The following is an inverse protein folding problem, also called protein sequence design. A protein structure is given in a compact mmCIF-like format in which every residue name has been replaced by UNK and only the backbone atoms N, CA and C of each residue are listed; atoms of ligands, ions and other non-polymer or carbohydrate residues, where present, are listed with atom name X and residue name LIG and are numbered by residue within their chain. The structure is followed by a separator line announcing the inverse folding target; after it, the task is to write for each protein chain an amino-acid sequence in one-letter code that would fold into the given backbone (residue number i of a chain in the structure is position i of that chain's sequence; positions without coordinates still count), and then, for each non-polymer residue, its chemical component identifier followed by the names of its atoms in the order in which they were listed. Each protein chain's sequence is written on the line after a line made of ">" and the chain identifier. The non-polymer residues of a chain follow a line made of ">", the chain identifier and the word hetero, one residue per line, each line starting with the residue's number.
data_IF_395281622555
#
_entry.id   IF_395281622555
#
_cell.length_a   1.000
_cell.length_b   1.000
_cell.length_c   1.000
_cell.angle_alpha   90.00
_cell.angle_beta   90.00
_cell.angle_gamma   90.00
#
_symmetry.space_group_name_H-M   'P 1'
#
loop_
_entity.id
_entity.type
_entity.pdbx_description
1 polymer ?
#
# COMPACT_ATOMS: atom_id res chain seq x y z
N UNK A 1 -47.05 -9.77 -32.27
CA UNK A 1 -48.86 -9.08 -31.25
C UNK A 1 -48.20 -8.25 -30.15
N UNK A 2 -48.90 -7.19 -30.94
CA UNK A 2 -48.13 -5.87 -29.88
C UNK A 2 -49.05 -5.36 -28.46
N UNK A 3 -48.41 -5.41 -27.52
CA UNK A 3 -49.29 -3.95 -26.67
C UNK A 3 -48.41 -3.03 -25.91
N UNK A 4 -48.73 -2.50 -26.63
CA UNK A 4 -47.56 -0.48 -26.21
C UNK A 4 -48.65 -0.39 -25.01
N UNK A 5 -47.76 0.54 -24.07
CA UNK A 5 -48.32 1.47 -23.11
C UNK A 5 -47.41 2.60 -23.24
N UNK A 6 -47.40 3.35 -23.92
CA UNK A 6 -46.56 5.10 -23.59
C UNK A 6 -47.79 5.49 -22.91
N UNK A 7 -46.96 6.48 -22.21
CA UNK A 7 -46.88 7.73 -21.45
C UNK A 7 -45.65 8.27 -20.85
N UNK A 8 -44.85 9.00 -21.56
CA UNK A 8 -44.74 10.00 -21.42
C UNK A 8 -43.98 10.64 -19.69
N UNK A 9 -43.27 11.53 -19.43
CA UNK A 9 -42.67 12.24 -20.41
C UNK A 9 -41.05 12.47 -19.56
N UNK A 10 -40.02 13.06 -20.56
CA UNK A 10 -39.04 13.87 -20.00
C UNK A 10 -37.97 13.41 -20.26
N UNK A 11 -37.43 13.70 -21.39
CA UNK A 11 -36.22 13.83 -21.84
C UNK A 11 -34.80 14.69 -20.86
N UNK A 12 -33.97 13.89 -21.25
CA UNK A 12 -32.34 14.13 -20.40
C UNK A 12 -31.75 13.12 -21.34
N UNK A 13 -30.59 13.53 -21.51
CA UNK A 13 -29.57 13.17 -22.87
C UNK A 13 -28.65 11.63 -21.68
N UNK A 14 -28.37 10.82 -22.76
CA UNK A 14 -27.21 10.12 -22.29
C UNK A 14 -25.96 10.95 -22.07
N UNK A 15 -25.55 10.45 -21.24
CA UNK A 15 -23.40 10.53 -21.34
C UNK A 15 -22.94 9.54 -21.40
N UNK A 16 -22.37 8.97 -21.74
CA UNK A 16 -21.58 7.48 -21.90
C UNK A 16 -20.45 7.98 -20.64
N UNK A 17 -20.69 7.51 -19.58
CA UNK A 17 -19.54 7.91 -18.19
C UNK A 17 -18.89 6.04 -18.34
N UNK A 18 -17.91 5.72 -19.18
CA UNK A 18 -16.68 5.19 -19.40
C UNK A 18 -16.56 4.76 -17.99
N UNK A 19 -16.73 3.27 -17.54
CA UNK A 19 -15.39 2.71 -16.55
C UNK A 19 -13.91 4.08 -16.43
N UNK A 20 -14.61 4.67 -15.25
CA UNK A 20 -12.71 5.18 -15.00
C UNK A 20 -13.13 4.55 -13.44
N UNK A 21 -12.55 3.18 -13.52
CA UNK A 21 -11.87 2.95 -12.36
C UNK A 21 -10.73 3.23 -12.55
N UNK A 22 -10.52 4.39 -11.59
CA UNK A 22 -9.07 4.67 -11.43
C UNK A 22 -8.35 4.00 -11.19
N UNK A 23 -7.29 3.52 -11.71
CA UNK A 23 -6.62 2.58 -11.64
C UNK A 23 -5.01 3.24 -11.00
N UNK A 24 -6.08 4.14 -9.93
CA UNK A 24 -4.87 4.26 -8.99
C UNK A 24 -4.87 3.81 -7.59
N UNK A 25 -5.88 3.35 -6.94
CA UNK A 25 -5.94 2.46 -6.01
C UNK A 25 -5.96 0.69 -6.00
N UNK A 26 -4.73 0.46 -5.37
CA UNK A 26 -4.70 -0.91 -5.80
C UNK A 26 -4.55 -0.51 -3.61
N UNK A 27 -5.69 -1.50 -3.32
CA UNK A 27 -5.70 -2.24 -1.77
C UNK A 27 -6.28 -0.96 -0.69
N UNK A 28 -7.30 -0.75 -0.46
CA UNK A 28 -7.75 -0.58 0.96
C UNK A 28 -8.06 -1.89 1.54
N UNK A 29 -7.41 -2.09 2.02
CA UNK A 29 -7.10 -3.90 3.36
C UNK A 29 -7.10 -2.90 4.58
N UNK A 30 -7.75 -2.77 5.23
CA UNK A 30 -7.36 -2.49 6.91
C UNK A 30 -5.92 -3.48 7.20
N UNK A 31 -5.13 -2.35 7.91
CA UNK A 31 -4.35 -3.08 8.87
C UNK A 31 -4.44 -3.08 9.69
N UNK A 32 -4.86 -4.30 10.98
CA UNK A 32 -5.37 -4.86 12.08
C UNK A 32 -3.87 -5.49 12.30
N UNK A 33 -3.24 -5.39 13.85
CA UNK A 33 -2.07 -5.50 13.97
C UNK A 33 -1.60 -7.29 14.14
N UNK A 34 -2.31 -7.93 13.56
CA UNK A 34 -2.09 -8.89 13.04
C UNK A 34 -2.30 -9.56 11.40
N UNK A 35 -2.49 -8.34 10.91
CA UNK A 35 -2.79 -8.20 9.29
C UNK A 35 -0.74 -7.83 8.44
N UNK A 36 0.03 -7.27 9.34
CA UNK A 36 1.02 -6.71 8.91
C UNK A 36 1.92 -7.68 7.99
N UNK A 37 2.33 -9.14 8.36
CA UNK A 37 2.77 -10.14 7.91
C UNK A 37 2.46 -10.18 6.04
N UNK A 38 1.03 -10.06 6.12
CA UNK A 38 0.75 -10.31 4.70
C UNK A 38 0.63 -9.13 3.89
N UNK A 39 0.26 -7.67 4.81
CA UNK A 39 0.33 -6.46 3.72
C UNK A 39 2.04 -6.16 3.52
N UNK A 40 2.65 -6.50 4.53
CA UNK A 40 4.35 -6.40 3.65
C UNK A 40 5.25 -7.37 3.14
N UNK A 41 4.41 -8.50 2.86
CA UNK A 41 4.43 -9.75 1.78
C UNK A 41 3.94 -8.91 0.68
N UNK A 42 2.77 -8.32 0.48
CA UNK A 42 1.83 -7.62 -0.70
C UNK A 42 2.85 -6.36 -0.96
N UNK A 43 3.26 -5.80 0.09
CA UNK A 43 4.27 -4.55 -0.39
C UNK A 43 5.35 -4.88 -0.74
N UNK A 44 6.13 -6.34 -1.04
CA UNK A 44 7.89 -6.32 -1.14
C UNK A 44 7.64 -6.90 -2.74
N UNK A 45 6.36 -7.45 -2.37
CA UNK A 45 6.23 -8.26 -4.02
C UNK A 45 5.57 -6.88 -5.27
N UNK A 46 5.34 -6.01 -4.77
CA UNK A 46 4.91 -4.95 -5.59
C UNK A 46 5.74 -4.04 -5.42
N UNK A 47 6.66 -3.76 -4.90
CA UNK A 47 7.91 -3.16 -5.47
C UNK A 47 8.64 -3.83 -5.95
N UNK A 48 9.14 -4.84 -5.87
CA UNK A 48 9.87 -5.79 -6.77
C UNK A 48 9.42 -5.79 -8.25
N UNK A 49 8.42 -6.15 -8.50
CA UNK A 49 8.09 -6.26 -9.73
C UNK A 49 7.41 -4.85 -10.55
N UNK A 50 8.31 -3.38 -9.51
CA UNK A 50 8.62 -2.27 -10.26
C UNK A 50 9.52 -1.82 -10.34
N UNK A 51 10.38 -2.83 -10.24
CA UNK A 51 11.94 -2.12 -9.58
C UNK A 51 12.06 -1.01 -8.91
N UNK A 52 11.62 -1.26 -7.78
CA UNK A 52 11.61 -0.23 -6.58
C UNK A 52 12.25 -1.21 -4.87
N UNK A 53 12.37 -2.03 -4.93
CA UNK A 53 12.44 -2.38 -4.07
C UNK A 53 14.19 -2.03 -3.22
N UNK A 54 14.72 -1.41 -4.05
CA UNK A 54 16.15 -0.79 -3.34
C UNK A 54 15.74 0.55 -2.83
N UNK A 55 14.71 1.18 -2.82
CA UNK A 55 14.27 2.05 -2.22
C UNK A 55 14.30 2.05 -0.74
N UNK A 56 13.43 0.65 -0.32
CA UNK A 56 12.78 0.52 0.80
C UNK A 56 14.05 -0.06 1.76
N UNK A 57 15.13 -1.13 1.17
CA UNK A 57 16.52 -1.92 1.02
C UNK A 57 17.56 -0.88 1.08
N UNK A 58 17.13 0.66 1.09
CA UNK A 58 18.59 1.16 1.26
C UNK A 58 19.29 1.34 0.11
N UNK A 59 19.70 0.25 -0.92
CA UNK A 59 20.54 -0.17 -2.53
C UNK A 59 20.82 1.27 -2.87
N UNK A 60 19.19 2.05 -2.79
CA UNK A 60 19.46 2.79 -4.17
C UNK A 60 19.44 3.91 -3.29
N UNK A 61 21.34 4.45 -3.25
CA UNK A 61 21.60 5.89 -2.64
C UNK A 61 21.44 7.09 -3.12
N UNK A 62 20.49 8.24 -3.23
CA UNK A 62 20.46 9.30 -3.13
C UNK A 62 21.60 10.23 -3.68
N UNK A 63 21.69 10.43 -5.31
CA UNK A 63 22.67 11.20 -5.97
C UNK A 63 22.84 11.98 -5.54
N UNK A 64 24.36 12.92 -5.47
CA UNK A 64 24.31 14.65 -5.04
C UNK A 64 23.42 15.41 -5.88
N UNK A 65 22.74 16.37 -5.28
CA UNK A 65 22.02 17.45 -5.61
C UNK A 65 22.37 18.16 -7.46
N UNK A 66 23.84 18.08 -7.43
CA UNK A 66 24.77 18.48 -8.68
C UNK A 66 23.80 17.23 -10.29
N UNK A 67 23.56 16.15 -9.65
CA UNK A 67 23.46 15.20 -10.53
C UNK A 67 22.09 15.32 -11.39
N UNK A 68 22.23 14.87 -12.84
CA UNK A 68 20.75 15.07 -13.50
C UNK A 68 19.88 13.95 -13.39
N UNK A 69 20.47 12.94 -12.37
CA UNK A 69 19.54 11.53 -11.81
C UNK A 69 19.30 12.43 -10.76
N UNK A 70 19.10 13.27 -9.92
CA UNK A 70 19.07 13.94 -8.48
C UNK A 70 17.14 13.70 -8.43
N UNK A 71 16.93 14.32 -9.32
CA UNK A 71 15.18 14.45 -9.43
C UNK A 71 14.12 13.58 -9.97
N UNK A 72 14.88 12.38 -10.72
CA UNK A 72 14.35 11.00 -11.12
C UNK A 72 14.66 10.34 -9.72
N UNK A 73 15.54 10.66 -8.91
CA UNK A 73 15.92 9.40 -7.54
C UNK A 73 14.67 10.32 -7.32
N UNK A 74 14.22 11.39 -7.14
CA UNK A 74 13.61 11.80 -6.05
C UNK A 74 11.68 11.63 -6.22
N UNK A 75 11.41 11.62 -7.43
CA UNK A 75 10.39 11.50 -7.81
C UNK A 75 9.91 9.72 -8.11
N UNK A 76 11.57 9.14 -7.64
CA UNK A 76 11.12 7.31 -7.53
C UNK A 76 10.88 7.23 -6.02
N UNK A 77 11.90 8.12 -4.85
CA UNK A 77 11.40 7.64 -3.57
C UNK A 77 10.35 8.28 -2.87
N UNK A 78 9.64 9.52 -3.47
CA UNK A 78 8.00 9.97 -3.28
C UNK A 78 7.33 9.08 -3.62
N UNK A 79 7.38 8.62 -4.91
CA UNK A 79 6.49 7.24 -5.19
C UNK A 79 6.26 6.48 -4.09
N UNK A 80 7.36 6.19 -3.85
CA UNK A 80 7.34 4.79 -2.58
C UNK A 80 6.32 5.23 -1.47
N UNK A 81 6.73 6.16 -1.08
CA UNK A 81 6.19 7.10 -0.22
C UNK A 81 4.77 6.88 0.04
N UNK A 82 4.78 7.41 -1.13
CA UNK A 82 3.38 7.31 -1.53
C UNK A 82 2.14 6.05 -1.53
N UNK A 83 3.07 5.19 -2.12
CA UNK A 83 2.70 4.01 -1.93
C UNK A 83 2.33 3.08 -0.46
N UNK A 84 3.62 2.87 0.12
CA UNK A 84 3.78 2.72 1.84
C UNK A 84 2.33 3.48 2.37
N UNK A 85 2.66 5.05 2.44
CA UNK A 85 1.83 5.36 3.44
C UNK A 85 -0.20 5.57 2.77
N UNK A 86 -0.25 5.11 1.33
CA UNK A 86 -1.76 5.40 1.16
C UNK A 86 -1.79 3.90 1.18
N UNK A 87 -1.05 2.60 1.56
CA UNK A 87 -1.53 1.21 1.83
C UNK A 87 -1.87 0.78 3.11
N UNK A 88 -1.75 1.93 3.93
CA UNK A 88 -1.68 1.51 5.72
C UNK A 88 -3.15 1.87 6.17
N UNK A 89 -3.79 1.67 6.87
CA UNK A 89 -5.09 1.97 7.80
C UNK A 89 -4.63 3.49 7.96
N UNK A 90 -5.67 4.01 7.93
CA UNK A 90 -5.69 5.57 8.80
C UNK A 90 -4.98 5.43 10.48
N UNK A 91 -5.20 4.40 11.22
CA UNK A 91 -4.90 4.36 12.73
C UNK A 91 -3.28 4.20 12.57
N UNK A 92 -2.60 3.42 12.00
CA UNK A 92 -1.14 2.99 11.27
C UNK A 92 -0.73 4.28 10.85
N UNK A 93 -1.05 4.83 9.89
CA UNK A 93 -0.49 5.87 9.76
C UNK A 93 0.11 7.75 10.19
N UNK A 94 -1.21 7.65 11.28
CA UNK A 94 -1.30 8.89 11.97
C UNK A 94 0.01 8.47 13.11
N UNK A 95 0.88 7.27 12.80
CA UNK A 95 1.92 7.08 13.77
C UNK A 95 2.81 7.15 13.43
N UNK A 96 3.28 7.43 11.95
CA UNK A 96 4.64 7.41 11.83
C UNK A 96 4.99 8.96 11.19
N UNK A 97 5.62 9.48 11.92
CA UNK A 97 6.36 10.82 11.47
C UNK A 97 7.04 10.30 10.09
N UNK A 98 6.24 12.14 9.13
CA UNK A 98 6.61 11.58 7.69
C UNK A 98 8.28 12.01 7.45
N UNK A 99 9.34 10.83 7.45
CA UNK A 99 10.71 11.06 7.06
C UNK A 99 10.86 11.59 5.59
N UNK A 100 11.72 12.11 5.19
CA UNK A 100 11.54 12.60 3.45
C UNK A 100 12.34 11.44 2.78
N UNK A 101 12.60 9.98 3.35
CA UNK A 101 13.17 8.47 2.31
C UNK A 101 11.91 7.45 2.76
N UNK A 102 11.79 7.09 1.75
CA UNK A 102 10.94 5.39 1.69
C UNK A 102 11.55 4.53 2.92
N UNK A 103 12.93 4.21 3.14
CA UNK A 103 14.05 3.75 3.50
C UNK A 103 13.30 3.55 5.12
N UNK A 104 13.31 4.81 5.65
CA UNK A 104 12.65 5.06 6.70
C UNK A 104 11.54 5.14 7.52
N UNK A 105 10.58 5.31 6.73
CA UNK A 105 9.55 4.30 6.82
C UNK A 105 9.05 3.60 6.65
N UNK A 106 9.74 2.73 5.93
CA UNK A 106 10.14 1.23 5.78
C UNK A 106 10.62 0.64 7.35
N UNK A 107 11.63 1.12 7.84
CA UNK A 107 12.43 0.90 9.06
C UNK A 107 11.39 1.13 10.46
N UNK A 108 11.00 2.31 10.06
CA UNK A 108 9.99 2.55 11.42
C UNK A 108 8.82 1.59 11.42
N UNK A 109 8.17 1.09 10.05
CA UNK A 109 7.07 -0.04 10.19
C UNK A 109 8.07 -1.10 10.65
N UNK A 110 8.90 -1.71 10.53
CA UNK A 110 9.18 -2.94 10.50
C UNK A 110 9.68 -3.08 12.05
N UNK A 111 10.02 -2.07 12.71
CA UNK A 111 10.20 -2.07 13.96
C UNK A 111 8.84 -1.43 14.84
N UNK A 112 7.97 -1.11 14.45
CA UNK A 112 6.83 -0.78 15.08
C UNK A 112 6.08 -2.42 15.22
N UNK A 113 5.97 -2.75 14.42
CA UNK A 113 5.19 -3.84 13.69
C UNK A 113 5.99 -4.93 13.54
N UNK A 114 7.01 -5.72 13.18
CA UNK A 114 7.25 -6.56 13.07
C UNK A 114 8.42 -7.15 14.26
N UNK A 115 8.49 -7.05 15.14
CA UNK A 115 8.51 -7.57 16.70
C UNK A 115 7.23 -8.09 16.74
N UNK A 116 5.91 -7.63 17.10
CA UNK A 116 4.69 -7.82 17.27
C UNK A 116 4.61 -9.28 16.34
N UNK A 117 4.89 -9.44 15.29
CA UNK A 117 4.68 -10.58 14.63
C UNK A 117 6.10 -11.46 14.73
N UNK A 118 6.60 -11.28 15.12
CA UNK A 118 7.72 -12.57 15.83
C UNK A 118 7.68 -12.69 17.07
N UNK A 119 7.23 -12.43 17.69
CA UNK A 119 6.48 -12.61 19.57
C UNK A 119 5.49 -13.66 19.28
N UNK A 120 4.68 -13.18 18.72
CA UNK A 120 3.53 -13.79 18.60
C UNK A 120 3.35 -14.92 17.35
N UNK A 121 4.20 -15.04 16.85
CA UNK A 121 4.39 -16.31 15.85
C UNK A 121 5.34 -17.55 16.62
N UNK A 122 6.14 -17.47 17.84
CA UNK A 122 7.08 -17.83 18.71
C UNK A 122 6.01 -18.05 19.70
N UNK A 123 4.91 -17.51 20.17
CA UNK A 123 4.29 -18.25 21.23
C UNK A 123 3.29 -19.28 20.91
N UNK A 124 2.93 -19.16 19.72
CA UNK A 124 2.02 -20.33 19.27
C UNK A 124 2.22 -21.85 18.99
N UNK A 125 3.27 -22.31 20.29
CA UNK A 125 3.14 -23.88 20.31
C UNK A 125 3.44 -24.31 21.70
N UNK A 126 2.60 -23.89 22.40
CA UNK A 126 2.70 -24.42 23.75
C UNK A 126 0.71 -24.95 24.29
N UNK A 127 -0.21 -24.61 23.36
CA UNK A 127 -1.88 -24.80 23.28
C UNK A 127 -2.16 -26.49 22.85
N UNK A 128 -1.06 -27.12 21.94
CA UNK A 128 -0.88 -27.80 21.00
C UNK A 128 -0.03 -29.22 21.92
N UNK A 129 0.44 -29.14 22.78
CA UNK A 129 0.89 -30.07 23.64
C UNK A 129 0.88 -30.49 24.68
N UNK A 130 -0.58 -30.54 25.39
CA UNK A 130 -1.30 -30.24 26.11
C UNK A 130 -2.65 -31.57 26.13
N UNK A 131 -2.70 -31.95 24.97
CA UNK A 131 -3.66 -32.70 23.96
C UNK A 131 -3.32 -33.96 24.05
N UNK A 132 -2.96 -34.66 24.61
CA UNK A 132 -2.06 -35.91 24.79
C UNK A 132 -3.07 -36.60 26.27
#
# INVERSE_FOLDING_TARGET
>A
MYKILNGDDSTSALPTARSTTSRSSLVSVPVDDTGYGSWRGTILVALFVRNKLDFINGSSVKPPDSSPLARQWQRCNDLVIYWLTNSLSKDSARSVEYPELAKDIWSELEKKYGQVNAVMVFELPKELAHIS
#
